data_IF_900699397692
#
_entry.id   IF_900699397692
#
_cell.length_a   1.000
_cell.length_b   1.000
_cell.length_c   1.000
_cell.angle_alpha   90.00
_cell.angle_beta   90.00
_cell.angle_gamma   90.00
#
_symmetry.space_group_name_H-M   'P 1'
#
loop_
_entity.id
_entity.type
_entity.pdbx_description
1 polymer ?
#
# COMPACT_ATOMS: atom_id res chain seq x y z
N UNK A 1 -47.50 34.47 19.53
CA UNK A 1 -47.14 33.92 18.48
C UNK A 1 -46.05 34.38 17.95
N UNK A 2 -45.12 33.78 17.78
CA UNK A 2 -43.81 34.34 17.36
C UNK A 2 -43.65 33.59 15.87
N UNK A 3 -43.40 34.74 15.13
CA UNK A 3 -43.15 34.86 13.53
C UNK A 3 -41.71 34.35 13.42
N UNK A 4 -41.20 33.56 13.28
CA UNK A 4 -39.66 32.48 13.12
C UNK A 4 -39.77 33.11 11.36
N UNK A 5 -38.96 33.83 11.26
CA UNK A 5 -38.54 34.33 9.71
C UNK A 5 -37.51 33.10 8.91
N UNK A 6 -38.08 32.91 7.68
CA UNK A 6 -37.40 31.67 7.00
C UNK A 6 -36.01 32.04 6.20
N UNK A 7 -35.35 32.92 6.86
CA UNK A 7 -34.15 32.77 6.28
C UNK A 7 -33.21 31.73 6.90
N UNK A 8 -33.02 31.00 8.50
CA UNK A 8 -32.70 30.35 8.68
C UNK A 8 -32.70 28.52 8.16
N UNK A 9 -33.66 28.77 7.02
CA UNK A 9 -33.62 26.97 6.76
C UNK A 9 -32.97 26.47 5.87
N UNK A 10 -31.89 27.82 5.28
CA UNK A 10 -31.52 27.64 4.00
C UNK A 10 -30.01 27.42 3.46
N UNK A 11 -29.54 27.55 5.14
CA UNK A 11 -28.14 27.23 5.51
C UNK A 11 -27.76 25.67 6.11
N UNK A 12 -29.12 24.89 6.34
CA UNK A 12 -28.59 24.10 7.14
C UNK A 12 -28.63 22.68 6.12
N UNK A 13 -28.87 22.94 4.78
CA UNK A 13 -28.91 21.92 3.93
C UNK A 13 -27.64 21.64 3.07
N UNK A 14 -26.72 22.67 3.08
CA UNK A 14 -25.35 22.83 1.91
C UNK A 14 -24.48 22.18 2.50
N UNK A 15 -24.66 21.79 4.23
CA UNK A 15 -23.53 21.07 4.90
C UNK A 15 -23.60 19.11 5.01
N UNK A 16 -24.72 18.82 4.14
CA UNK A 16 -25.14 17.10 4.00
C UNK A 16 -24.65 16.68 2.79
N UNK A 17 -23.79 17.23 1.71
CA UNK A 17 -23.46 16.76 0.73
C UNK A 17 -22.15 16.87 0.20
N UNK A 18 -21.02 16.96 1.18
CA UNK A 18 -19.51 16.51 0.59
C UNK A 18 -20.05 14.65 0.79
N UNK A 19 -20.10 14.21 -0.09
CA UNK A 19 -19.76 12.91 0.11
C UNK A 19 -18.21 12.77 0.80
N UNK A 20 -17.72 12.30 1.75
CA UNK A 20 -17.10 11.82 2.71
C UNK A 20 -16.20 11.22 1.35
N UNK A 21 -15.19 11.50 0.65
CA UNK A 21 -14.69 11.06 -0.71
C UNK A 21 -13.78 9.69 0.66
N UNK A 22 -14.37 8.62 -0.46
CA UNK A 22 -14.21 7.13 0.17
C UNK A 22 -13.31 6.50 -0.80
N UNK A 23 -12.64 5.79 -0.42
CA UNK A 23 -11.26 5.40 -1.01
C UNK A 23 -12.02 4.42 -2.38
N UNK A 24 -10.86 4.83 -3.45
CA UNK A 24 -12.35 4.02 -4.35
C UNK A 24 -11.68 2.43 -4.27
N UNK A 25 -12.70 1.88 -5.20
CA UNK A 25 -12.30 0.24 -5.29
C UNK A 25 -11.21 0.13 -5.98
N UNK A 26 -10.26 -0.05 -6.91
CA UNK A 26 -9.39 0.56 -6.86
C UNK A 26 -7.72 0.78 -5.98
N UNK A 27 -8.42 1.84 -4.90
CA UNK A 27 -7.32 1.99 -4.18
C UNK A 27 -7.63 0.73 -2.97
N UNK A 28 -9.15 0.22 -2.59
CA UNK A 28 -9.34 -0.69 -1.61
C UNK A 28 -8.55 -1.80 -1.95
N UNK A 29 -8.56 -2.34 -3.93
CA UNK A 29 -8.28 -3.79 -3.98
C UNK A 29 -6.22 -2.87 -4.16
N UNK A 30 -5.63 -2.14 -4.41
CA UNK A 30 -3.86 -1.62 -4.25
C UNK A 30 -3.80 -2.16 -2.52
N UNK A 31 -5.00 -1.42 -1.97
CA UNK A 31 -4.22 -2.11 -0.66
C UNK A 31 -4.30 -3.85 0.44
N UNK A 32 -5.58 -4.10 -0.42
CA UNK A 32 -5.40 -5.32 -0.12
C UNK A 32 -4.16 -6.63 -0.99
N UNK A 33 -3.74 -5.61 -2.00
CA UNK A 33 -3.12 -6.76 -2.75
C UNK A 33 -1.57 -6.33 -2.14
N UNK A 34 -1.44 -4.95 -1.64
CA UNK A 34 0.12 -4.70 -0.38
C UNK A 34 -0.42 -5.60 0.76
N UNK A 35 -1.16 -5.96 1.34
CA UNK A 35 -1.36 -6.58 2.47
C UNK A 35 -1.16 -8.27 2.31
N UNK A 36 -2.04 -8.65 1.14
CA UNK A 36 -0.72 -10.02 0.68
C UNK A 36 0.44 -10.21 0.54
N UNK A 37 1.05 -9.13 -0.11
CA UNK A 37 2.22 -8.92 -0.41
C UNK A 37 3.44 -9.01 0.50
N UNK A 38 2.71 -8.80 1.97
CA UNK A 38 3.24 -7.86 3.07
C UNK A 38 4.25 -8.99 3.64
N UNK A 39 3.71 -10.24 3.96
CA UNK A 39 4.58 -11.45 4.46
C UNK A 39 6.20 -11.72 4.02
N UNK A 40 5.90 -11.72 2.40
CA UNK A 40 6.98 -11.94 1.08
C UNK A 40 7.55 -10.75 0.98
N UNK A 41 7.73 -9.53 1.29
CA UNK A 41 8.54 -8.15 1.63
C UNK A 41 8.97 -8.10 2.75
N UNK A 42 8.24 -8.60 4.02
CA UNK A 42 9.32 -8.77 5.23
C UNK A 42 10.33 -9.55 5.08
N UNK A 43 9.93 -11.18 4.39
CA UNK A 43 11.01 -12.28 4.45
C UNK A 43 11.76 -11.68 3.40
N UNK A 44 11.70 -10.91 2.05
CA UNK A 44 13.06 -10.51 1.54
C UNK A 44 13.72 -9.43 1.71
N UNK A 45 13.21 -8.52 3.14
CA UNK A 45 13.86 -7.55 3.58
C UNK A 45 14.91 -8.55 4.68
N UNK A 46 14.53 -8.73 5.56
CA UNK A 46 15.07 -10.02 6.08
C UNK A 46 16.52 -10.42 6.01
N UNK A 47 16.01 -11.14 4.90
CA UNK A 47 17.03 -12.19 4.07
C UNK A 47 18.03 -11.44 3.48
N UNK A 48 17.62 -10.26 3.04
CA UNK A 48 18.97 -8.97 2.36
C UNK A 48 19.71 -8.46 3.45
N UNK A 49 19.35 -8.51 5.12
CA UNK A 49 20.35 -8.51 6.02
C UNK A 49 20.83 -9.52 6.52
N UNK A 50 20.58 -10.42 6.46
CA UNK A 50 21.25 -11.96 6.91
C UNK A 50 22.37 -12.05 5.54
N UNK A 51 21.85 -11.95 4.33
CA UNK A 51 23.01 -12.06 3.90
C UNK A 51 24.33 -11.09 3.85
N UNK A 52 23.87 -10.00 3.77
CA UNK A 52 24.51 -9.20 4.00
C UNK A 52 25.91 -9.26 5.18
N UNK A 53 25.14 -9.94 6.74
CA UNK A 53 25.80 -10.00 7.38
C UNK A 53 26.74 -11.31 6.91
N UNK A 54 25.88 -12.55 7.14
CA UNK A 54 26.76 -13.78 6.40
C UNK A 54 28.08 -13.46 5.55
N UNK A 55 27.80 -12.17 4.56
CA UNK A 55 28.87 -12.23 3.74
C UNK A 55 30.02 -11.18 4.39
N UNK A 56 29.39 -10.37 5.42
CA UNK A 56 30.40 -9.64 6.20
C UNK A 56 31.50 -10.85 7.23
N UNK A 57 30.68 -12.00 7.67
CA UNK A 57 31.29 -12.60 8.69
C UNK A 57 32.25 -13.99 7.92
N UNK A 58 32.00 -14.28 6.38
CA UNK A 58 32.68 -14.56 5.39
C UNK A 58 32.02 -15.92 5.80
N UNK A 59 30.76 -16.18 5.92
CA UNK A 59 30.15 -17.58 5.45
C UNK A 59 29.36 -17.82 4.60
N UNK A 60 30.36 -17.92 3.22
CA UNK A 60 29.95 -18.39 1.72
C UNK A 60 29.07 -19.59 2.07
N UNK A 61 28.97 -20.28 2.27
CA UNK A 61 28.12 -21.10 2.36
C UNK A 61 26.69 -20.67 3.00
N UNK A 62 26.30 -20.25 3.97
CA UNK A 62 25.27 -19.44 4.38
C UNK A 62 24.82 -18.37 3.76
N UNK A 63 25.39 -17.36 3.16
CA UNK A 63 25.09 -16.46 2.18
C UNK A 63 24.61 -17.27 0.90
N UNK A 64 25.38 -18.19 0.50
CA UNK A 64 24.91 -19.31 -0.85
C UNK A 64 23.50 -19.68 -0.44
N UNK A 65 23.38 -19.82 0.39
CA UNK A 65 21.97 -20.40 0.98
C UNK A 65 20.83 -19.34 0.95
N UNK A 66 21.21 -18.58 1.46
CA UNK A 66 20.25 -17.18 1.54
C UNK A 66 19.90 -16.81 0.58
N UNK A 67 20.79 -16.46 -0.42
CA UNK A 67 20.56 -16.36 -1.91
C UNK A 67 19.46 -17.04 -2.27
N UNK A 68 19.63 -18.07 -2.81
CA UNK A 68 18.79 -19.10 -3.21
C UNK A 68 17.98 -18.55 -2.59
N UNK A 69 17.20 -18.86 -1.27
CA UNK A 69 16.40 -18.57 -0.22
C UNK A 69 15.15 -17.38 -1.47
N UNK A 70 16.47 -16.15 -1.13
CA UNK A 70 15.71 -14.88 -1.33
C UNK A 70 15.66 -14.86 -3.33
N UNK A 71 16.18 -15.85 -3.89
CA UNK A 71 16.11 -16.11 -5.51
C UNK A 71 14.79 -17.05 -5.44
N UNK A 72 14.27 -17.56 -4.44
CA UNK A 72 12.78 -18.82 -5.01
C UNK A 72 11.64 -17.92 -4.57
N UNK A 73 11.89 -17.36 -4.04
CA UNK A 73 10.89 -15.67 -3.17
C UNK A 73 10.42 -15.25 -4.51
N UNK A 74 11.45 -15.01 -5.06
CA UNK A 74 11.06 -13.77 -6.35
C UNK A 74 10.56 -14.59 -7.70
N UNK A 75 10.72 -16.32 -7.67
CA UNK A 75 10.41 -16.92 -8.57
C UNK A 75 8.39 -17.64 -8.15
N UNK A 76 8.04 -17.10 -6.87
CA UNK A 76 6.77 -17.52 -6.56
C UNK A 76 5.57 -16.98 -7.67
N UNK A 77 5.00 -17.68 -8.64
CA UNK A 77 4.23 -17.26 -9.32
C UNK A 77 3.18 -16.13 -8.71
N UNK A 78 2.71 -17.08 -7.74
CA UNK A 78 1.82 -15.82 -7.08
C UNK A 78 2.00 -15.20 -6.69
N UNK A 79 3.06 -14.23 -5.60
CA UNK A 79 3.53 -13.07 -5.72
C UNK A 79 4.17 -12.05 -7.37
N UNK A 80 3.97 -12.71 -8.16
CA UNK A 80 4.38 -12.55 -9.69
C UNK A 80 3.10 -12.31 -10.07
N UNK A 81 1.91 -12.83 -9.80
CA UNK A 81 0.95 -12.16 -10.38
C UNK A 81 0.07 -10.79 -9.53
N UNK A 82 0.08 -11.46 -8.11
CA UNK A 82 -0.07 -9.57 -7.59
C UNK A 82 0.89 -8.55 -7.92
N UNK A 83 1.84 -8.97 -8.01
CA UNK A 83 2.82 -7.64 -8.67
C UNK A 83 2.67 -6.71 -9.70
N UNK A 84 1.98 -7.44 -10.54
CA UNK A 84 2.13 -7.28 -11.76
C UNK A 84 0.12 -6.83 -11.82
N UNK A 85 -0.47 -6.95 -10.79
CA UNK A 85 -1.98 -6.96 -10.87
C UNK A 85 -1.64 -5.32 -10.30
N UNK A 86 -0.95 -4.79 -9.03
CA UNK A 86 -0.29 -3.75 -8.50
C UNK A 86 0.27 -3.02 -9.79
N UNK A 87 0.96 -3.02 -10.81
CA UNK A 87 1.45 -2.35 -11.75
C UNK A 87 0.58 -1.61 -12.63
N UNK A 88 -1.04 -3.04 -12.73
CA UNK A 88 -1.78 -1.97 -13.54
C UNK A 88 -2.41 -0.92 -12.55
N UNK A 89 -3.28 -1.32 -11.37
CA UNK A 89 -3.57 -0.36 -10.58
C UNK A 89 -2.72 1.12 -10.18
N UNK A 90 -1.70 0.74 -10.00
CA UNK A 90 -1.01 1.75 -9.81
C UNK A 90 -1.15 2.93 -10.85
N UNK A 91 -1.05 2.56 -12.54
CA UNK A 91 -1.34 3.38 -13.59
C UNK A 91 -3.01 4.08 -13.72
N UNK A 92 -3.82 3.18 -12.96
CA UNK A 92 -5.21 3.73 -12.92
C UNK A 92 -5.56 4.67 -11.74
N UNK A 93 -4.50 4.59 -10.60
CA UNK A 93 -4.83 5.41 -9.60
C UNK A 93 -3.64 6.88 -9.80
N UNK A 94 -2.74 6.79 -10.14
CA UNK A 94 -1.59 7.47 -10.60
C UNK A 94 -1.98 8.67 -11.71
N UNK A 95 -2.01 10.15 -11.32
CA UNK A 95 -2.19 10.36 -12.83
C UNK A 95 -1.33 11.18 -13.70
N UNK A 96 -1.75 11.87 -14.83
CA UNK A 96 0.01 12.36 -15.64
C UNK A 96 0.96 13.08 -15.13
N UNK A 97 0.93 12.92 -14.15
CA UNK A 97 2.26 14.51 -13.60
C UNK A 97 2.74 13.19 -12.31
N UNK A 98 2.34 12.06 -11.68
CA UNK A 98 2.39 11.22 -10.59
C UNK A 98 1.82 11.56 -9.63
N UNK A 99 0.82 12.30 -9.14
CA UNK A 99 0.18 12.43 -8.11
C UNK A 99 -1.24 11.05 -8.21
N UNK A 100 -1.67 10.70 -6.85
CA UNK A 100 -2.57 10.06 -6.58
C UNK A 100 -3.80 10.73 -7.37
N UNK A 101 -4.63 10.25 -8.49
CA UNK A 101 -6.39 10.79 -8.88
C UNK A 101 -7.02 11.11 -7.76
N UNK A 102 -6.74 10.30 -6.54
CA UNK A 102 -7.82 10.01 -5.60
C UNK A 102 -7.11 10.64 -4.19
N UNK A 103 -6.92 11.74 -3.54
CA UNK A 103 -6.24 12.02 -2.07
C UNK A 103 -6.62 10.83 -1.02
N UNK A 104 -7.47 10.43 -0.84
CA UNK A 104 -8.29 9.19 -0.43
C UNK A 104 -7.18 7.87 -0.47
N UNK A 105 -6.95 7.42 -1.47
CA UNK A 105 -6.60 6.14 -2.16
C UNK A 105 -4.99 6.31 -1.70
N UNK A 106 -4.31 7.70 -2.17
CA UNK A 106 -3.14 8.05 -1.87
C UNK A 106 -2.70 8.17 -0.08
N UNK A 107 -3.75 8.48 0.44
CA UNK A 107 -3.51 8.61 2.23
C UNK A 107 -3.44 7.10 2.44
N UNK A 108 -4.56 6.63 1.97
CA UNK A 108 -4.97 5.03 2.47
C UNK A 108 -3.98 4.09 1.81
N UNK A 109 -2.37 4.01 0.93
CA UNK A 109 -1.87 3.33 0.29
C UNK A 109 -0.78 3.50 1.23
N UNK A 110 -0.63 5.40 1.47
CA UNK A 110 0.58 5.65 1.96
C UNK A 110 0.83 4.83 3.86
N UNK A 111 -0.52 5.22 4.12
CA UNK A 111 -1.02 4.07 5.79
C UNK A 111 -0.33 2.77 6.03
N UNK A 112 -1.07 2.52 4.98
CA UNK A 112 -0.46 0.36 4.54
C UNK A 112 0.91 0.19 4.59
N UNK A 113 1.67 1.38 3.77
CA UNK A 113 3.09 1.06 3.63
C UNK A 113 4.13 1.48 4.47
N UNK A 114 3.56 2.39 5.16
CA UNK A 114 4.22 2.96 6.97
C UNK A 114 3.70 1.48 7.57
N UNK A 115 2.91 1.35 8.07
CA UNK A 115 2.23 0.08 8.80
C UNK A 115 3.55 -1.13 8.00
N UNK A 116 3.18 -1.45 7.14
CA UNK A 116 4.42 -2.39 6.77
C UNK A 116 5.50 -2.31 6.69
N UNK A 117 6.01 -1.29 7.19
CA UNK A 117 7.72 -0.90 7.13
C UNK A 117 7.67 -1.51 8.60
N UNK A 118 6.87 -0.62 9.86
CA UNK A 118 7.21 -1.03 11.10
C UNK A 118 6.57 -2.46 11.35
N UNK A 119 5.49 -3.16 10.58
CA UNK A 119 5.43 -4.47 11.14
C UNK A 119 7.05 -5.80 10.53
N UNK A 120 7.35 -5.09 9.36
CA UNK A 120 8.49 -5.82 8.61
C UNK A 120 10.32 -5.67 9.60
N UNK A 121 10.22 -4.73 10.59
CA UNK A 121 11.08 -4.33 11.31
C UNK A 121 11.93 -5.50 12.30
#
# INVERSE_FOLDING_TARGET
>A
MIRLHPACAAFALVLAATPAAAITPEGKEFVEILKQLEPVQCEKRKLRREIVLAEVERRDADAKTLRKRFSDLNRDPETSKLEKRLAVLEHRIIDSRGGARDPEDLQAISFQQREAFYRCE
#
